data_IF_996479265720
#
_entry.id   IF_996479265720
#
_cell.length_a   1.000
_cell.length_b   1.000
_cell.length_c   1.000
_cell.angle_alpha   90.00
_cell.angle_beta   90.00
_cell.angle_gamma   90.00
#
_symmetry.space_group_name_H-M   'P 1'
#
loop_
_entity.id
_entity.type
_entity.pdbx_description
1 polymer ?
#
# COMPACT_ATOMS: atom_id res chain seq x y z
N UNK A 1 -24.20 17.30 -25.52
CA UNK A 1 -23.25 16.26 -25.86
C UNK A 1 -22.04 16.22 -24.99
N UNK A 2 -22.51 16.89 -23.77
CA UNK A 2 -21.34 17.01 -22.58
C UNK A 2 -21.28 16.01 -21.36
N UNK A 3 -22.25 15.66 -21.10
CA UNK A 3 -22.63 14.46 -20.03
C UNK A 3 -22.06 12.65 -20.28
N UNK A 4 -21.37 12.49 -21.89
CA UNK A 4 -21.05 10.77 -21.74
C UNK A 4 -19.35 11.07 -21.46
N UNK A 5 -18.48 12.45 -21.62
CA UNK A 5 -17.06 12.48 -21.04
C UNK A 5 -16.67 12.57 -19.52
N UNK A 6 -17.48 12.81 -18.97
CA UNK A 6 -17.42 12.77 -17.63
C UNK A 6 -17.41 11.28 -17.13
N UNK A 7 -18.47 10.54 -17.12
CA UNK A 7 -18.50 9.35 -16.54
C UNK A 7 -17.56 8.18 -17.43
N UNK A 8 -17.06 8.38 -18.15
CA UNK A 8 -16.13 7.67 -19.09
C UNK A 8 -15.11 8.11 -18.25
N UNK A 9 -14.63 9.20 -17.98
CA UNK A 9 -13.23 9.80 -17.14
C UNK A 9 -13.20 9.40 -15.64
N UNK A 10 -14.53 9.49 -15.33
CA UNK A 10 -14.46 8.43 -13.43
C UNK A 10 -14.30 6.93 -13.51
N UNK A 11 -14.55 6.38 -14.65
CA UNK A 11 -14.70 4.92 -14.67
C UNK A 11 -13.09 4.80 -15.27
N UNK A 12 -12.78 5.68 -16.23
CA UNK A 12 -11.00 5.41 -16.11
C UNK A 12 -9.41 5.72 -14.87
N UNK A 13 -10.41 6.53 -14.10
CA UNK A 13 -9.86 6.96 -13.02
C UNK A 13 -10.00 5.95 -11.31
N UNK A 14 -11.49 5.20 -11.40
CA UNK A 14 -11.21 4.49 -11.08
C UNK A 14 -10.62 2.95 -11.51
N UNK A 15 -10.51 2.30 -12.58
CA UNK A 15 -9.64 1.64 -12.89
C UNK A 15 -8.15 1.69 -12.67
N UNK A 16 -7.49 2.51 -12.82
CA UNK A 16 -6.17 3.80 -12.07
C UNK A 16 -6.28 3.20 -10.85
N UNK A 17 -7.20 3.77 -10.00
CA UNK A 17 -6.90 3.67 -8.30
C UNK A 17 -6.96 2.01 -8.12
N UNK A 18 -8.00 0.89 -8.87
CA UNK A 18 -7.98 -0.22 -8.48
C UNK A 18 -6.51 -0.71 -9.17
N UNK A 19 -5.74 -0.37 -9.69
CA UNK A 19 -4.49 -1.45 -10.39
C UNK A 19 -3.30 -0.78 -9.61
N UNK A 20 -3.61 1.23 -9.19
CA UNK A 20 -2.82 0.71 -8.07
C UNK A 20 -3.21 0.24 -6.38
N UNK A 21 -3.99 -0.21 -6.26
CA UNK A 21 -4.04 -0.71 -5.24
C UNK A 21 -3.58 -2.02 -5.44
N UNK A 22 -4.31 -3.17 -6.30
CA UNK A 22 -3.14 -3.89 -6.53
C UNK A 22 -1.51 -3.69 -6.73
N UNK A 23 -1.17 -3.22 -7.13
CA UNK A 23 0.26 -2.94 -6.91
C UNK A 23 0.74 -2.10 -5.70
N UNK A 24 0.29 -1.80 -4.48
CA UNK A 24 0.43 -1.37 -3.24
C UNK A 24 0.04 -2.68 -2.01
N UNK A 25 -1.00 -3.57 -2.66
CA UNK A 25 -1.03 -4.81 -1.63
C UNK A 25 0.09 -5.88 -2.27
N UNK A 26 0.62 -5.64 -3.35
CA UNK A 26 1.77 -7.01 -3.61
C UNK A 26 3.37 -6.09 -3.04
N UNK A 27 3.14 -4.75 -3.35
CA UNK A 27 4.42 -4.11 -2.44
C UNK A 27 4.64 -4.47 -1.26
N UNK A 28 2.93 -4.51 -0.07
CA UNK A 28 3.03 -4.47 0.64
C UNK A 28 3.27 -6.31 1.21
N UNK A 29 3.19 -7.12 0.62
CA UNK A 29 3.28 -8.57 0.34
C UNK A 29 4.84 -8.92 0.44
N UNK A 30 5.43 -8.09 -0.59
CA UNK A 30 6.96 -8.32 -0.55
C UNK A 30 7.46 -7.87 0.95
N UNK A 31 7.33 -6.60 1.13
CA UNK A 31 7.66 -5.91 2.67
C UNK A 31 7.50 -6.54 3.34
N UNK A 32 6.06 -7.30 3.72
CA UNK A 32 5.89 -8.48 5.02
C UNK A 32 7.20 -9.76 5.28
N UNK A 33 7.66 -10.02 3.59
CA UNK A 33 8.48 -10.94 3.30
C UNK A 33 9.42 -10.67 3.64
N UNK A 34 10.28 -9.79 3.59
CA UNK A 34 11.17 -8.92 3.71
C UNK A 34 11.81 -8.82 5.00
N UNK A 35 10.25 -8.34 5.74
CA UNK A 35 10.78 -8.36 7.35
C UNK A 35 10.99 -9.44 8.08
N UNK A 36 9.91 -10.48 7.70
CA UNK A 36 10.14 -12.00 8.20
C UNK A 36 11.52 -12.58 8.32
N UNK A 37 12.02 -12.41 6.67
CA UNK A 37 13.34 -12.74 6.48
C UNK A 37 14.15 -12.06 7.34
N UNK A 38 14.61 -10.84 7.26
CA UNK A 38 15.30 -9.90 8.60
C UNK A 38 15.18 -10.42 9.77
N UNK A 39 13.67 -10.50 10.01
CA UNK A 39 13.71 -10.82 11.75
C UNK A 39 14.19 -12.16 11.93
N UNK A 40 14.37 -13.42 10.82
CA UNK A 40 14.94 -14.85 10.80
C UNK A 40 16.64 -14.62 11.17
N UNK A 41 16.98 -13.93 10.14
CA UNK A 41 18.75 -13.79 10.40
C UNK A 41 18.98 -13.00 11.57
N UNK A 42 17.84 -11.80 11.96
CA UNK A 42 18.10 -11.00 13.31
C UNK A 42 18.54 -12.48 14.44
N UNK A 43 17.25 -13.23 14.46
CA UNK A 43 17.37 -14.17 15.31
C UNK A 43 18.18 -15.16 15.27
N UNK A 44 18.71 -15.41 14.22
CA UNK A 44 19.84 -16.89 13.86
C UNK A 44 21.49 -16.53 14.36
N UNK A 45 21.54 -14.68 13.99
CA UNK A 45 22.35 -14.01 13.84
C UNK A 45 22.89 -13.18 15.84
N UNK A 46 21.50 -13.43 16.73
CA UNK A 46 21.48 -12.68 17.65
C UNK A 46 23.11 -12.62 18.64
N UNK A 47 23.40 -13.73 18.35
CA UNK A 47 24.98 -13.79 19.48
C UNK A 47 26.36 -13.17 19.06
N UNK A 48 25.90 -12.54 17.55
CA UNK A 48 27.12 -11.98 16.90
C UNK A 48 27.05 -10.48 16.25
N UNK A 49 25.58 -9.87 16.39
CA UNK A 49 25.06 -8.70 16.10
C UNK A 49 24.71 -7.94 17.19
N UNK A 50 25.80 -6.55 16.95
CA UNK A 50 25.38 -5.50 18.20
C UNK A 50 23.44 -5.23 18.21
N UNK A 51 23.16 -5.21 19.35
CA UNK A 51 22.29 -4.81 20.00
C UNK A 51 21.30 -3.61 19.15
N UNK A 52 22.42 -2.66 18.91
CA UNK A 52 21.85 -1.39 18.81
C UNK A 52 21.53 -1.11 17.10
N UNK A 53 22.59 -1.79 16.36
CA UNK A 53 22.51 -2.17 14.77
C UNK A 53 21.04 -2.95 14.81
N UNK A 54 20.86 -4.13 15.51
CA UNK A 54 19.18 -4.67 15.21
C UNK A 54 18.23 -3.78 15.88
N UNK A 55 18.06 -3.22 16.51
CA UNK A 55 17.16 -2.17 16.69
C UNK A 55 17.21 -0.90 15.40
N UNK A 56 18.16 -0.22 15.35
CA UNK A 56 18.32 0.29 13.64
C UNK A 56 17.44 -0.31 12.78
N UNK A 57 17.79 -1.61 12.51
CA UNK A 57 17.49 -2.19 11.46
C UNK A 57 16.18 -2.70 11.25
N UNK A 58 15.58 -2.82 12.45
CA UNK A 58 14.30 -3.26 12.91
C UNK A 58 12.91 -1.87 13.13
N UNK A 59 13.81 -0.54 13.38
CA UNK A 59 12.98 0.16 13.14
C UNK A 59 13.07 0.93 11.79
N UNK A 60 14.04 0.84 10.79
CA UNK A 60 13.73 0.86 9.28
C UNK A 60 12.53 0.35 8.38
N UNK A 61 12.96 -1.02 9.01
CA UNK A 61 11.83 -2.12 8.65
C UNK A 61 10.38 -2.02 8.79
N UNK A 62 10.21 -1.39 10.23
CA UNK A 62 9.09 -1.12 10.62
C UNK A 62 7.75 0.73 9.87
N UNK A 63 8.70 1.23 9.61
CA UNK A 63 8.73 2.68 8.84
C UNK A 63 8.30 2.28 7.56
N UNK A 64 9.18 1.25 6.79
CA UNK A 64 8.85 0.94 5.22
C UNK A 64 7.47 0.69 5.35
N UNK A 65 7.08 -0.62 6.32
CA UNK A 65 5.88 -1.00 6.50
C UNK A 65 4.75 -0.02 6.39
N UNK A 66 5.00 0.56 7.48
CA UNK A 66 3.99 1.74 8.05
C UNK A 66 3.60 3.00 6.50
N UNK A 67 4.98 2.90 6.16
CA UNK A 67 4.15 4.25 4.66
C UNK A 67 3.52 3.56 3.74
N UNK A 68 4.29 2.12 3.46
CA UNK A 68 3.42 1.46 2.36
C UNK A 68 1.54 1.01 2.50
N UNK A 69 1.63 1.15 4.37
CA UNK A 69 0.23 0.70 4.31
C UNK A 69 -0.20 2.18 4.56
N UNK A 70 0.11 2.91 4.57
CA UNK A 70 -0.24 4.96 4.60
C UNK A 70 -0.98 5.18 2.66
N UNK A 71 0.37 4.92 2.20
CA UNK A 71 0.02 4.50 0.75
C UNK A 71 -1.14 4.19 0.41
N UNK A 72 -1.44 2.96 0.61
CA UNK A 72 -2.70 1.98 0.28
C UNK A 72 -4.17 2.32 0.77
N UNK A 73 -3.56 2.81 2.08
CA UNK A 73 -5.01 3.66 2.46
C UNK A 73 -5.54 4.60 1.78
N UNK A 74 -4.41 5.97 1.32
CA UNK A 74 -4.92 6.67 0.52
C UNK A 74 -5.89 6.61 -0.59
N UNK A 75 -4.96 5.24 -1.20
CA UNK A 75 -5.67 4.75 -2.61
C UNK A 75 -7.05 4.19 -2.03
N UNK A 76 -7.22 3.56 -1.19
CA UNK A 76 -8.67 3.13 -1.12
C UNK A 76 -9.45 4.15 -0.74
N UNK A 77 -9.02 4.86 0.17
CA UNK A 77 -10.09 6.11 0.35
C UNK A 77 -10.62 6.63 -0.65
N UNK A 78 -9.67 7.14 -1.77
CA UNK A 78 -9.88 7.75 -2.88
C UNK A 78 -10.77 6.72 -3.87
N UNK A 79 -10.56 5.85 -3.90
CA UNK A 79 -11.39 4.74 -4.74
C UNK A 79 -12.91 4.33 -3.96
N UNK A 80 -12.84 4.34 -2.61
CA UNK A 80 -14.24 4.78 -2.34
C UNK A 80 -15.02 5.47 -2.01
N UNK A 81 -14.51 6.93 -2.15
CA UNK A 81 -15.00 7.95 -2.69
C UNK A 81 -15.35 8.48 -4.19
N UNK A 82 -14.60 7.69 -4.74
CA UNK A 82 -15.14 7.68 -6.15
C UNK A 82 -15.88 7.05 -6.70
N UNK A 83 -16.02 5.89 -5.86
CA UNK A 83 -16.97 4.57 -5.88
C UNK A 83 -18.64 5.29 -5.42
N UNK A 84 -18.80 5.74 -4.67
CA UNK A 84 -20.12 6.77 -3.86
C UNK A 84 -20.45 7.93 -4.78
N UNK A 85 -19.64 8.40 -5.78
CA UNK A 85 -19.61 9.76 -6.48
C UNK A 85 -20.78 8.55 -7.87
N UNK A 86 -19.56 7.71 -8.76
CA UNK A 86 -20.34 6.94 -9.78
C UNK A 86 -21.67 6.38 -9.12
N UNK A 87 -22.03 5.87 -8.02
CA UNK A 87 -23.68 5.47 -8.06
C UNK A 87 -24.27 6.89 -7.90
N UNK A 88 -24.08 8.18 -7.13
CA UNK A 88 -24.65 9.07 -7.29
C UNK A 88 -24.91 9.78 -8.54
N UNK A 89 -24.27 9.53 -9.83
CA UNK A 89 -24.37 9.57 -10.88
C UNK A 89 -25.25 8.81 -11.89
N UNK A 90 -25.30 7.45 -11.10
CA UNK A 90 -26.38 6.52 -12.06
C UNK A 90 -27.56 6.51 -11.50
N UNK A 91 -27.98 6.87 -10.22
CA UNK A 91 -29.46 7.14 -9.80
C UNK A 91 -30.25 8.39 -10.32
#
# INVERSE_FOLDING_TARGET
>A
MEHTNSSENTAKEYESLVQQEDEHIERLKTCTKLIWDALAIISQKASVLHMDTVKEAADHLHIMELDLRRELFKVRLKKSILANQMKQTQA
#
